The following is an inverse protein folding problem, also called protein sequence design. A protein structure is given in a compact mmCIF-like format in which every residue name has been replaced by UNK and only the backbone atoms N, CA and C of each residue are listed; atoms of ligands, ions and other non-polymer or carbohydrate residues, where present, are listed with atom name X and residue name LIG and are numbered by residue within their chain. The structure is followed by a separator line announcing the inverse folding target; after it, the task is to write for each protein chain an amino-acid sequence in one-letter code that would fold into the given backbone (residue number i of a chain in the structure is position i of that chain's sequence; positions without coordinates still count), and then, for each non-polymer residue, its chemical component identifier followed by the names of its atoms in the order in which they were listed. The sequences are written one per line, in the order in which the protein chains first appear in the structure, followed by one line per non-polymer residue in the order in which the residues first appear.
data_IF_255612512410
#
_entry.id   IF_255612512410
#
_cell.length_a   1.000
_cell.length_b   1.000
_cell.length_c   1.000
_cell.angle_alpha   90.00
_cell.angle_beta   90.00
_cell.angle_gamma   90.00
#
_symmetry.space_group_name_H-M   'P 1'
#
loop_
_entity.id
_entity.type
_entity.pdbx_description
1 polymer ?
#
# COMPACT_ATOMS: atom_id res chain seq x y z
N UNK A 1 39.10 -1.13 7.91
CA UNK A 1 38.36 -1.89 7.43
C UNK A 1 37.30 -1.01 7.54
N UNK A 2 36.87 -0.51 5.61
CA UNK A 2 35.85 0.78 5.78
C UNK A 2 34.17 -0.26 5.65
N UNK A 3 33.63 0.46 6.69
CA UNK A 3 32.14 -0.11 6.23
C UNK A 3 31.60 0.68 5.30
N UNK A 4 31.76 -0.25 3.97
CA UNK A 4 31.00 -0.06 3.00
C UNK A 4 29.53 0.59 3.31
N UNK A 5 29.03 1.71 3.15
CA UNK A 5 27.29 1.97 3.19
C UNK A 5 27.12 2.17 1.40
N UNK A 6 25.88 1.38 1.51
CA UNK A 6 24.71 1.67 0.60
C UNK A 6 23.68 2.21 0.59
N UNK A 7 23.01 2.65 0.13
CA UNK A 7 21.95 3.32 -0.09
C UNK A 7 20.47 2.04 -0.63
N UNK A 8 19.41 2.11 0.17
CA UNK A 8 18.41 1.87 -0.41
C UNK A 8 17.18 3.24 -0.30
N UNK A 9 16.97 3.14 -1.51
CA UNK A 9 15.25 3.97 -2.03
C UNK A 9 13.75 3.93 -1.30
N UNK A 10 13.49 3.92 -0.19
CA UNK A 10 12.08 3.34 0.54
C UNK A 10 11.03 4.34 -0.44
N UNK A 11 10.22 3.67 -1.24
CA UNK A 11 8.56 4.70 -1.74
C UNK A 11 7.58 3.98 -0.22
N UNK A 12 6.97 5.14 -0.34
CA UNK A 12 6.05 5.20 1.02
C UNK A 12 4.36 5.35 0.30
N UNK A 13 3.59 4.39 0.67
CA UNK A 13 2.48 4.41 0.72
C UNK A 13 1.59 6.14 0.67
N UNK A 14 2.67 7.04 0.94
CA UNK A 14 2.21 9.00 0.58
C UNK A 14 2.87 8.88 -0.04
N UNK A 15 3.48 8.37 -1.34
CA UNK A 15 3.90 8.62 -2.54
C UNK A 15 5.77 9.26 -2.78
N UNK A 16 5.99 9.52 -1.47
CA UNK A 16 7.34 10.07 -0.66
C UNK A 16 8.36 9.09 -0.50
N UNK A 17 9.38 9.46 -1.79
CA UNK A 17 10.63 8.83 -1.08
C UNK A 17 11.92 9.08 -0.46
N UNK A 18 12.29 8.18 0.42
CA UNK A 18 13.38 8.26 1.37
C UNK A 18 14.51 7.32 0.79
N UNK A 19 15.54 8.07 1.33
CA UNK A 19 16.96 6.78 1.30
C UNK A 19 17.11 6.90 2.17
N UNK A 20 17.19 5.14 2.55
CA UNK A 20 18.06 4.98 3.97
C UNK A 20 19.69 4.46 3.63
N UNK A 21 20.61 4.71 4.67
CA UNK A 21 21.88 4.26 4.18
C UNK A 21 21.95 3.07 5.32
N UNK A 22 22.46 1.94 4.50
CA UNK A 22 22.82 0.29 5.18
C UNK A 22 24.31 0.27 5.16
N UNK A 23 24.75 -0.43 6.21
CA UNK A 23 26.29 -1.57 6.09
C UNK A 23 25.71 -2.95 5.99
N UNK A 24 26.65 -3.73 5.86
CA UNK A 24 26.78 -5.20 5.37
C UNK A 24 26.25 -6.06 6.43
N UNK A 25 26.10 -5.42 7.80
CA UNK A 25 25.89 -5.64 8.95
C UNK A 25 23.79 -5.27 9.18
N UNK A 26 23.46 -4.52 8.66
CA UNK A 26 22.22 -4.14 8.63
C UNK A 26 21.19 -5.17 7.91
N UNK A 27 20.33 -5.49 9.56
CA UNK A 27 19.37 -6.21 8.88
C UNK A 27 18.21 -5.15 8.21
N UNK A 28 17.02 -6.42 7.46
CA UNK A 28 15.66 -5.97 7.11
C UNK A 28 14.55 -5.16 8.41
N UNK A 29 14.95 -5.67 9.30
CA UNK A 29 14.37 -5.39 10.65
C UNK A 29 14.89 -4.07 11.37
N UNK A 30 15.76 -3.60 11.25
CA UNK A 30 16.68 -2.49 11.32
C UNK A 30 16.15 -0.90 10.69
N UNK A 31 16.19 -1.54 9.15
CA UNK A 31 15.95 -0.54 8.23
C UNK A 31 14.12 -0.14 8.09
N UNK A 32 12.82 -1.47 8.63
CA UNK A 32 12.06 -1.34 8.45
C UNK A 32 11.60 -0.18 9.81
N UNK A 33 12.20 -0.42 11.06
CA UNK A 33 12.01 0.46 11.86
C UNK A 33 12.16 1.42 11.82
N UNK A 34 13.58 2.19 10.94
CA UNK A 34 13.86 3.46 10.70
C UNK A 34 12.75 4.19 9.84
N UNK A 35 12.24 3.00 8.63
CA UNK A 35 11.33 3.56 7.93
C UNK A 35 9.90 3.95 8.53
N UNK A 36 9.64 3.11 9.98
CA UNK A 36 8.81 3.28 10.86
C UNK A 36 8.25 4.83 11.53
N UNK A 37 9.65 4.81 12.12
CA UNK A 37 10.25 6.19 13.20
C UNK A 37 10.01 7.28 11.92
N UNK A 38 10.61 7.82 10.72
CA UNK A 38 10.15 8.46 9.64
C UNK A 38 8.76 9.03 9.69
N UNK A 39 8.02 7.69 9.13
CA UNK A 39 6.10 8.11 9.26
C UNK A 39 5.34 7.84 10.33
N UNK A 40 6.28 7.55 11.66
CA UNK A 40 5.22 7.66 12.97
C UNK A 40 4.23 6.52 12.66
N UNK A 41 4.67 5.61 12.30
CA UNK A 41 4.08 4.47 12.35
C UNK A 41 3.84 3.57 13.48
N UNK A 42 3.01 3.07 14.40
CA UNK A 42 2.85 2.71 15.38
C UNK A 42 2.26 1.46 15.25
N UNK A 43 1.68 0.73 14.60
CA UNK A 43 1.01 -0.89 14.38
C UNK A 43 2.44 -1.47 13.14
N UNK A 44 3.57 -1.28 13.81
CA UNK A 44 4.63 -2.13 13.13
C UNK A 44 4.38 -3.48 12.37
N UNK A 45 3.07 -4.22 12.79
CA UNK A 45 3.44 -5.79 12.42
C UNK A 45 2.95 -6.11 11.48
N UNK A 46 1.96 -4.79 10.99
CA UNK A 46 1.00 -5.30 9.41
C UNK A 46 2.45 -4.72 8.13
N UNK A 47 3.54 -4.16 8.57
CA UNK A 47 3.86 -3.33 7.39
C UNK A 47 5.51 -4.30 6.89
N UNK A 48 5.80 -4.19 6.00
CA UNK A 48 7.00 -4.86 5.24
C UNK A 48 7.68 -3.92 4.64
N UNK A 49 8.76 -4.06 3.71
CA UNK A 49 9.81 -3.90 2.63
C UNK A 49 9.27 -4.99 1.58
N UNK A 50 8.60 -4.33 0.02
CA UNK A 50 9.08 -5.32 -0.88
C UNK A 50 10.02 -4.52 -1.56
N UNK A 51 11.09 -5.41 -2.75
CA UNK A 51 11.54 -4.86 -3.72
C UNK A 51 10.92 -4.78 -4.57
N UNK A 52 11.61 -3.97 -6.05
CA UNK A 52 10.75 -3.95 -7.37
C UNK A 52 10.42 -5.06 -7.63
N UNK A 53 11.26 -6.17 -7.45
CA UNK A 53 11.41 -7.55 -8.22
C UNK A 53 9.75 -8.10 -7.63
N UNK A 54 9.22 -7.53 -6.08
CA UNK A 54 7.92 -8.31 -5.78
C UNK A 54 8.61 -8.96 -5.07
N UNK A 55 10.04 -9.49 -3.71
CA UNK A 55 10.58 -9.98 -2.77
C UNK A 55 10.31 -9.36 -1.77
N UNK A 56 9.83 -9.71 -0.66
CA UNK A 56 9.90 -9.08 0.41
C UNK A 56 11.23 -9.33 1.29
N UNK A 57 11.34 -8.26 1.44
CA UNK A 57 12.92 -8.49 2.44
C UNK A 57 12.22 -8.80 3.84
N UNK A 58 13.44 -10.14 3.88
CA UNK A 58 13.46 -10.58 5.24
C UNK A 58 13.88 -9.81 6.68
N UNK A 59 13.36 -9.97 7.69
CA UNK A 59 13.78 -9.01 8.67
C UNK A 59 15.11 -9.22 9.40
N UNK A 60 15.44 -10.74 9.29
CA UNK A 60 16.13 -11.40 10.08
C UNK A 60 17.53 -11.75 9.17
N UNK A 61 17.33 -11.00 8.34
CA UNK A 61 18.96 -11.42 7.07
C UNK A 61 19.07 -9.88 6.99
N UNK A 62 20.69 -9.90 6.35
CA UNK A 62 21.08 -8.52 6.13
C UNK A 62 20.47 -8.30 4.77
N UNK A 63 20.64 -6.48 5.15
CA UNK A 63 20.19 -6.11 3.75
C UNK A 63 20.49 -6.54 2.62
N UNK A 64 22.01 -6.15 2.49
CA UNK A 64 23.42 -6.87 1.40
C UNK A 64 23.26 -8.42 0.78
N UNK A 65 23.10 -9.11 1.81
CA UNK A 65 22.47 -10.33 1.71
C UNK A 65 21.49 -10.26 0.43
N UNK A 66 20.29 -10.07 0.62
CA UNK A 66 18.85 -9.99 -0.12
C UNK A 66 19.38 -9.60 -1.06
N UNK A 67 19.69 -8.55 -1.16
CA UNK A 67 19.99 -7.50 -2.52
C UNK A 67 20.97 -8.20 -3.92
N UNK A 68 22.36 -8.75 -3.16
CA UNK A 68 23.11 -9.49 -3.89
C UNK A 68 21.89 -10.76 -4.62
N UNK A 69 21.65 -11.52 -3.39
CA UNK A 69 20.91 -12.37 -3.88
C UNK A 69 20.11 -12.43 -4.97
N UNK A 70 19.12 -11.16 -5.19
CA UNK A 70 18.22 -11.06 -5.74
C UNK A 70 18.55 -10.26 -7.25
N UNK A 71 19.73 -9.08 -6.65
CA UNK A 71 20.26 -8.37 -8.15
C UNK A 71 21.84 -8.81 -8.76
N UNK A 72 21.74 -10.30 -8.20
CA UNK A 72 23.68 -10.53 -8.77
C UNK A 72 24.79 -9.42 -8.09
N UNK A 73 24.48 -8.67 -7.97
CA UNK A 73 25.60 -7.25 -7.36
C UNK A 73 25.20 -6.01 -6.57
N UNK A 74 25.63 -5.96 -5.62
CA UNK A 74 25.62 -4.50 -5.53
C UNK A 74 26.60 -3.84 -6.06
N UNK A 75 26.02 -3.64 -7.24
CA UNK A 75 26.82 -1.87 -8.04
C UNK A 75 25.66 -0.28 -7.63
N UNK A 76 26.64 0.46 -7.80
CA UNK A 76 26.66 1.54 -7.45
C UNK A 76 24.78 2.35 -7.70
N UNK A 77 23.85 0.94 -8.39
CA UNK A 77 22.78 1.37 -8.52
C UNK A 77 21.69 1.48 -7.35
N UNK A 78 21.38 2.77 -7.59
CA UNK A 78 19.92 3.34 -6.22
C UNK A 78 18.67 1.91 -6.69
N UNK A 79 19.08 0.73 -5.68
CA UNK A 79 18.03 0.07 -5.30
C UNK A 79 16.42 0.71 -4.27
N UNK A 80 15.45 0.10 -5.19
CA UNK A 80 13.79 0.39 -4.83
C UNK A 80 13.60 -0.29 -3.84
N UNK A 81 12.83 0.07 -2.81
CA UNK A 81 11.52 -0.70 -2.13
C UNK A 81 10.43 0.25 -1.94
N UNK A 82 9.67 -0.62 -1.78
CA UNK A 82 8.82 0.01 -1.15
C UNK A 82 8.22 -0.46 0.11
N UNK A 83 7.81 0.47 0.93
CA UNK A 83 6.65 0.33 2.00
C UNK A 83 5.24 -0.06 1.74
N UNK A 84 5.34 -1.67 2.10
CA UNK A 84 3.59 -1.69 2.29
C UNK A 84 2.76 -2.82 2.43
N UNK A 85 1.36 -2.94 2.94
CA UNK A 85 1.00 -3.73 4.27
C UNK A 85 0.88 -5.21 3.87
N UNK A 86 1.64 -5.98 4.19
CA UNK A 86 2.15 -7.07 4.29
C UNK A 86 0.91 -8.46 4.82
N UNK A 87 0.70 -7.71 6.42
CA UNK A 87 -0.20 -8.42 7.12
C UNK A 87 -1.58 -7.64 6.88
N UNK A 88 -2.63 -8.37 6.64
CA UNK A 88 -3.99 -7.21 6.40
C UNK A 88 -4.85 -7.45 7.50
N UNK A 89 -4.91 -7.01 8.57
CA UNK A 89 -6.04 -6.82 9.25
C UNK A 89 -7.32 -8.04 9.33
N UNK A 90 -7.33 -8.46 10.15
CA UNK A 90 -8.78 -9.70 9.67
C UNK A 90 -10.14 -8.53 9.62
N UNK A 91 -10.18 -8.00 10.43
CA UNK A 91 -11.29 -7.15 10.48
C UNK A 91 -11.09 -5.33 10.50
N UNK A 92 -11.47 -4.72 9.44
CA UNK A 92 -10.80 -3.33 9.24
C UNK A 92 -11.18 -2.44 9.91
N UNK A 93 -12.80 -2.50 10.59
CA UNK A 93 -13.35 -1.99 11.65
C UNK A 93 -12.57 -2.06 12.80
N UNK A 94 -12.12 -3.05 13.18
CA UNK A 94 -11.65 -3.34 14.65
C UNK A 94 -10.15 -2.52 14.56
N UNK A 95 -9.72 -1.95 13.55
CA UNK A 95 -8.58 -0.87 13.40
C UNK A 95 -8.83 0.12 14.27
N UNK A 96 -8.41 0.70 15.44
CA UNK A 96 -8.20 1.74 15.98
C UNK A 96 -7.36 2.54 15.93
N UNK A 97 -6.28 1.95 15.77
CA UNK A 97 -5.05 2.92 15.09
C UNK A 97 -5.26 3.87 13.49
N UNK A 98 -5.55 5.23 13.95
CA UNK A 98 -5.73 6.06 12.53
C UNK A 98 -4.53 6.33 11.69
N UNK A 99 -2.67 5.88 11.73
CA UNK A 99 -1.99 5.64 11.10
C UNK A 99 -2.52 4.65 10.16
N UNK A 100 -3.03 3.34 11.06
CA UNK A 100 -2.63 1.91 10.19
C UNK A 100 -4.20 2.14 9.27
N UNK A 101 -5.21 3.07 9.57
CA UNK A 101 -6.49 2.86 8.80
C UNK A 101 -5.79 3.80 7.22
N UNK A 102 -5.11 4.94 7.75
CA UNK A 102 -4.34 5.95 6.35
C UNK A 102 -3.82 4.65 5.49
N UNK A 103 -3.07 4.36 6.23
CA UNK A 103 -1.91 3.24 5.49
C UNK A 103 -2.74 2.38 4.78
N UNK A 104 -3.70 1.46 5.18
CA UNK A 104 -4.40 0.59 4.96
C UNK A 104 -5.65 1.13 3.67
N UNK A 105 -6.02 2.51 3.51
CA UNK A 105 -6.54 3.39 2.92
C UNK A 105 -5.68 3.49 1.61
N UNK A 106 -4.54 4.04 1.42
CA UNK A 106 -3.44 4.46 0.66
C UNK A 106 -3.07 3.50 -0.23
N UNK A 107 -3.25 1.95 0.65
CA UNK A 107 -2.37 0.70 0.32
C UNK A 107 -3.25 -0.21 -0.82
N UNK A 108 -4.92 0.40 -0.27
CA UNK A 108 -6.09 -0.04 -1.11
C UNK A 108 -6.26 0.62 -2.63
N UNK A 109 -6.11 1.92 -2.46
CA UNK A 109 -6.15 3.15 -3.24
C UNK A 109 -5.32 2.91 -4.21
N UNK A 110 -3.88 2.52 -4.17
CA UNK A 110 -2.79 1.95 -5.08
C UNK A 110 -2.71 0.85 -5.51
N UNK A 111 -3.41 -0.44 -5.08
CA UNK A 111 -3.53 -1.61 -5.27
C UNK A 111 -5.11 -1.62 -6.35
N UNK A 112 -5.55 -1.42 -5.90
CA UNK A 112 -7.03 -0.84 -6.96
C UNK A 112 -6.40 0.09 -8.33
N UNK A 113 -5.73 1.03 -7.73
CA UNK A 113 -5.36 1.81 -9.30
C UNK A 113 -4.54 1.29 -10.07
N UNK A 114 -3.50 0.57 -9.36
CA UNK A 114 -2.63 -0.44 -10.59
C UNK A 114 -2.84 -1.83 -10.65
N UNK A 115 -4.24 -2.12 -10.63
CA UNK A 115 -4.22 -3.26 -11.03
C UNK A 115 -4.04 -4.49 -10.12
N UNK A 116 -3.49 -4.70 -9.31
CA UNK A 116 -2.88 -5.26 -8.28
C UNK A 116 -3.93 -6.31 -7.02
N UNK A 117 -4.61 -5.37 -7.01
CA UNK A 117 -6.14 -6.10 -6.44
C UNK A 117 -7.22 -6.08 -7.54
N UNK A 118 -7.45 -7.97 -7.69
CA UNK A 118 -8.72 -8.37 -8.43
C UNK A 118 -9.91 -7.73 -7.58
N UNK A 119 -10.72 -7.08 -8.87
CA UNK A 119 -11.84 -6.73 -8.96
C UNK A 119 -12.67 -7.21 -9.75
N UNK A 120 -14.09 -7.76 -9.77
CA UNK A 120 -14.63 -8.44 -10.78
C UNK A 120 -16.00 -7.16 -11.61
N UNK A 121 -16.12 -7.51 -12.51
CA UNK A 121 -16.86 -6.81 -13.22
C UNK A 121 -18.32 -6.24 -12.46
N UNK A 122 -19.12 -7.54 -11.20
CA UNK A 122 -20.04 -7.53 -10.25
C UNK A 122 -19.93 -6.42 -9.19
N UNK A 123 -18.76 -5.99 -8.59
CA UNK A 123 -18.13 -5.76 -7.59
C UNK A 123 -17.64 -4.34 -7.67
N UNK A 124 -17.20 -4.17 -9.43
CA UNK A 124 -16.72 -2.75 -10.10
C UNK A 124 -17.79 -1.53 -9.86
N UNK A 125 -19.36 -2.39 -10.31
CA UNK A 125 -20.48 -1.28 -9.95
C UNK A 125 -21.02 -1.55 -8.56
N UNK A 126 -21.03 -2.27 -7.79
CA UNK A 126 -21.90 -2.77 -6.68
C UNK A 126 -21.16 -1.58 -5.47
N UNK A 127 -19.72 -1.86 -5.25
CA UNK A 127 -18.63 -1.38 -4.08
C UNK A 127 -17.55 -0.61 -4.75
N UNK A 128 -16.88 -0.74 -5.79
CA UNK A 128 -15.90 0.00 -6.27
C UNK A 128 -16.18 1.35 -6.62
N UNK A 129 -17.17 1.65 -7.50
CA UNK A 129 -18.05 3.05 -7.66
C UNK A 129 -18.34 3.86 -6.35
N UNK A 130 -18.83 2.96 -5.14
CA UNK A 130 -19.30 3.81 -4.34
C UNK A 130 -17.87 4.16 -2.93
N UNK A 131 -16.49 3.22 -3.09
CA UNK A 131 -14.91 3.38 -3.12
C UNK A 131 -14.72 4.78 -3.46
N UNK A 132 -14.97 4.78 -5.08
CA UNK A 132 -14.50 5.91 -5.62
C UNK A 132 -14.42 7.24 -5.32
N UNK A 133 -16.09 7.34 -4.76
CA UNK A 133 -16.55 7.99 -4.58
C UNK A 133 -16.49 8.54 -2.83
N UNK A 134 -15.95 7.62 -1.77
CA UNK A 134 -15.16 7.70 -0.20
C UNK A 134 -14.32 8.18 -0.30
N UNK A 135 -13.11 7.85 -1.69
CA UNK A 135 -12.18 8.21 -1.89
C UNK A 135 -12.07 9.67 -2.50
N UNK A 136 -13.25 10.32 -2.83
CA UNK A 136 -13.14 11.63 -3.16
C UNK A 136 -13.56 12.64 -1.88
N UNK A 137 -14.10 11.87 -0.79
CA UNK A 137 -14.63 12.55 0.19
C UNK A 137 -13.61 12.64 1.18
N UNK A 138 -12.49 11.54 1.03
CA UNK A 138 -11.56 11.53 2.46
C UNK A 138 -10.43 12.54 1.73
N UNK A 139 -10.43 12.74 -0.09
CA UNK A 139 -9.19 13.11 -0.53
C UNK A 139 -9.08 14.84 -0.78
N UNK A 140 -10.99 15.29 -0.94
CA UNK A 140 -11.33 16.42 -1.24
C UNK A 140 -12.36 16.96 -0.43
N UNK A 141 -12.84 16.51 0.81
CA UNK A 141 -14.41 16.57 1.14
C UNK A 141 -15.31 16.81 0.13
N UNK A 142 -16.44 17.53 0.03
CA UNK A 142 -17.41 17.62 -0.45
C UNK A 142 -17.02 18.61 -1.61
N UNK A 143 -15.92 18.38 -2.12
CA UNK A 143 -15.83 19.15 -3.47
C UNK A 143 -15.25 17.97 -4.35
N UNK A 144 -15.79 17.88 -5.74
CA UNK A 144 -15.49 16.65 -6.37
C UNK A 144 -14.30 16.90 -6.69
N UNK A 145 -13.18 15.75 -6.93
CA UNK A 145 -11.82 16.15 -7.07
C UNK A 145 -11.66 14.44 -8.16
N UNK A 146 -10.35 14.52 -8.23
CA UNK A 146 -10.10 13.35 -9.24
C UNK A 146 -10.35 12.06 -8.72
N UNK A 147 -10.56 11.17 -9.46
CA UNK A 147 -11.10 9.80 -9.42
C UNK A 147 -9.52 8.52 -9.32
N UNK A 148 -8.90 8.85 -8.17
CA UNK A 148 -7.83 7.83 -8.34
C UNK A 148 -7.80 6.59 -8.33
N UNK A 149 -9.17 5.74 -8.06
CA UNK A 149 -9.43 4.14 -8.13
C UNK A 149 -9.62 3.72 -9.81
N UNK A 150 -9.98 4.25 -10.75
CA UNK A 150 -10.48 3.93 -11.60
C UNK A 150 -10.64 5.34 -12.59
N UNK A 151 -10.26 5.78 -14.16
CA UNK A 151 -9.98 6.70 -14.85
C UNK A 151 -11.17 6.17 -15.83
N UNK A 152 -12.00 5.93 -15.74
CA UNK A 152 -13.02 5.21 -16.95
C UNK A 152 -14.11 6.48 -17.00
N UNK A 153 -14.86 7.15 -18.05
CA UNK A 153 -15.58 7.93 -17.72
C UNK A 153 -16.95 7.36 -16.75
N UNK A 154 -17.27 6.40 -17.28
CA UNK A 154 -18.56 5.91 -16.79
C UNK A 154 -18.68 5.65 -15.23
N UNK A 155 -17.20 4.85 -14.67
CA UNK A 155 -17.48 4.99 -13.22
C UNK A 155 -17.48 6.12 -12.93
N UNK A 156 -16.32 7.08 -13.48
CA UNK A 156 -16.16 8.43 -12.57
C UNK A 156 -17.74 9.27 -12.64
N UNK A 157 -18.18 9.28 -13.37
CA UNK A 157 -19.98 9.66 -13.70
C UNK A 157 -20.53 8.78 -12.66
N UNK A 158 -20.30 7.78 -12.48
CA UNK A 158 -21.42 6.85 -11.31
C UNK A 158 -20.96 7.45 -9.96
N UNK A 159 -19.30 6.97 -9.56
CA UNK A 159 -19.10 7.72 -8.76
C UNK A 159 -19.19 9.02 -7.96
N UNK A 160 -19.17 9.88 -8.60
CA UNK A 160 -19.72 11.43 -8.73
C UNK A 160 -21.06 11.28 -8.03
N UNK A 161 -21.89 10.69 -8.65
CA UNK A 161 -23.43 10.51 -8.10
C UNK A 161 -23.61 10.05 -6.40
N UNK A 162 -22.73 9.02 -6.20
CA UNK A 162 -22.53 8.74 -4.94
C UNK A 162 -21.90 10.01 -3.86
N UNK A 163 -20.69 10.36 -4.47
CA UNK A 163 -19.89 11.54 -3.89
C UNK A 163 -21.14 12.52 -3.27
N UNK A 164 -22.01 12.79 -4.22
CA UNK A 164 -22.94 13.90 -3.32
C UNK A 164 -23.69 13.33 -2.35
N UNK A 165 -23.69 12.03 -2.23
CA UNK A 165 -24.48 11.63 -0.97
C UNK A 165 -23.73 11.09 0.36
N UNK A 166 -22.12 11.62 -0.27
CA UNK A 166 -21.50 11.97 0.99
C UNK A 166 -21.07 13.53 1.45
N UNK A 167 -21.90 14.32 0.81
CA UNK A 167 -21.24 15.52 1.22
C UNK A 167 -22.06 16.00 3.05
N UNK A 168 -20.90 16.31 3.18
CA UNK A 168 -21.01 16.60 5.19
C UNK A 168 -20.63 15.54 5.73
N UNK A 169 -20.28 14.22 5.58
CA UNK A 169 -19.18 13.26 5.63
C UNK A 169 -18.00 13.60 6.56
N UNK A 170 -17.64 13.68 7.28
CA UNK A 170 -16.16 13.82 7.82
C UNK A 170 -15.00 12.85 7.32
N UNK A 171 -13.52 12.97 7.06
CA UNK A 171 -12.78 12.36 6.51
C UNK A 171 -12.58 11.26 7.26
N UNK A 172 -12.49 10.98 8.30
CA UNK A 172 -12.59 9.73 9.09
C UNK A 172 -13.68 9.11 8.85
N UNK A 173 -14.59 9.50 9.05
CA UNK A 173 -16.07 8.80 8.65
C UNK A 173 -16.17 7.94 7.08
N UNK A 174 -15.62 8.65 6.07
CA UNK A 174 -15.33 8.14 5.03
C UNK A 174 -14.22 7.38 4.75
N UNK A 175 -12.96 7.64 5.48
CA UNK A 175 -12.40 6.75 5.42
C UNK A 175 -12.73 4.97 5.93
N UNK A 176 -13.21 4.77 7.19
CA UNK A 176 -13.94 4.12 7.57
C UNK A 176 -14.62 3.28 7.18
N UNK A 177 -15.60 3.68 6.34
CA UNK A 177 -16.10 3.48 5.18
C UNK A 177 -15.84 2.88 4.23
N UNK A 178 -14.78 3.90 3.42
CA UNK A 178 -14.24 3.41 2.57
C UNK A 178 -13.67 1.52 2.43
N UNK A 179 -13.14 1.07 3.85
CA UNK A 179 -12.29 0.54 4.75
C UNK A 179 -13.53 -0.68 4.84
N UNK A 180 -14.55 -0.55 5.19
CA UNK A 180 -15.39 -1.41 5.67
C UNK A 180 -15.90 -1.76 4.27
N UNK A 181 -16.47 -0.81 3.33
CA UNK A 181 -16.36 -1.59 1.32
C UNK A 181 -15.33 -2.54 0.92
N UNK A 182 -14.20 -1.57 1.19
CA UNK A 182 -13.09 -2.91 0.53
C UNK A 182 -12.89 -4.13 1.34
N UNK A 183 -13.21 -4.45 2.52
CA UNK A 183 -13.03 -5.74 2.82
C UNK A 183 -14.42 -6.95 2.41
N UNK A 184 -15.14 -5.76 1.43
CA UNK A 184 -16.26 -7.22 0.91
C UNK A 184 -15.65 -7.72 -0.58
N UNK A 185 -14.66 -7.25 -0.94
CA UNK A 185 -14.23 -7.46 -2.47
C UNK A 185 -13.76 -8.92 -2.03
N UNK A 186 -13.34 -10.00 -3.24
CA UNK A 186 -13.67 -11.68 -2.91
C UNK A 186 -12.09 -11.09 -2.63
N UNK A 187 -10.82 -10.46 -3.42
CA UNK A 187 -9.66 -10.56 -3.27
C UNK A 187 -9.24 -10.00 -2.17
N UNK A 188 -9.87 -9.08 -1.71
CA UNK A 188 -9.34 -7.81 -0.31
C UNK A 188 -8.23 -8.79 0.40
N UNK A 189 -6.84 -8.39 0.77
CA UNK A 189 -5.80 -8.66 1.20
C UNK A 189 -5.07 -10.06 0.55
N UNK A 190 -5.68 -10.49 -0.24
CA UNK A 190 -4.97 -11.30 -1.70
C UNK A 190 -3.91 -10.84 -2.36
N UNK A 191 -2.50 -11.62 -2.24
CA UNK A 191 -1.63 -11.65 -2.78
C UNK A 191 -1.60 -12.44 -3.82
N UNK A 192 -1.83 -12.70 -5.32
CA UNK A 192 -1.94 -14.10 -5.88
C UNK A 192 -0.59 -14.53 -6.42
N UNK A 193 -0.15 -15.45 -6.87
CA UNK A 193 0.89 -16.30 -7.29
C UNK A 193 0.82 -17.30 -8.15
N UNK A 194 1.08 -17.32 -9.32
CA UNK A 194 0.72 -18.30 -10.28
C UNK A 194 1.75 -19.09 -10.09
N UNK A 195 0.98 -20.20 -10.54
CA UNK A 195 1.35 -22.10 -9.84
C UNK A 195 0.85 -22.45 -11.29
N UNK A 196 1.72 -23.28 -11.73
CA UNK A 196 1.82 -24.46 -12.74
C UNK A 196 1.14 -25.28 -12.31
N UNK A 197 -0.07 -25.85 -12.76
CA UNK A 197 -0.21 -27.51 -12.89
C UNK A 197 0.00 -28.17 -13.64
N UNK A 198 0.79 -29.47 -13.00
CA UNK A 198 1.21 -30.66 -14.18
C UNK A 198 -0.35 -31.21 -14.57
N UNK A 199 -1.16 -31.15 -16.02
CA UNK A 199 -1.55 -31.98 -16.63
C UNK A 199 -1.67 -33.39 -16.45
#
# INVERSE_FOLDING_TARGET
MDNEVFSLSVKFLTGTFVDFDFNKKSSGDELLTRCKAFHGITEYPHFGLQLESGVWLAKEKTIERQLKREYGSLSRCQFTAKLRIRFWPRYLKKCKSPDLQTYLFLQLKCDIANDCLIVTDAERDAILVKMGALQQQVDYGDVPGENHLCNDKAFMSKSLKHHQKFCGMGRNEATEKFLSLAQQLTFYGVETFPVQMSN
#
